data_IF_853649348134
#
_entry.id   IF_853649348134
#
_cell.length_a   1.000
_cell.length_b   1.000
_cell.length_c   1.000
_cell.angle_alpha   90.00
_cell.angle_beta   90.00
_cell.angle_gamma   90.00
#
_symmetry.space_group_name_H-M   'P 1'
#
loop_
_entity.id
_entity.type
_entity.pdbx_description
1 polymer ?
#
# COMPACT_ATOMS: atom_id res chain seq x y z
N UNK A 1 15.80 -1.37 56.77
CA UNK A 1 15.35 -2.57 55.56
C UNK A 1 14.39 -2.84 55.66
N UNK A 2 12.96 -2.50 56.30
CA UNK A 2 12.09 -3.35 56.36
C UNK A 2 10.87 -2.87 55.58
N UNK A 3 11.59 -1.48 54.27
CA UNK A 3 10.19 -0.55 53.71
C UNK A 3 10.40 -1.39 52.35
N UNK A 4 11.38 -2.14 51.61
CA UNK A 4 11.82 -2.30 50.80
C UNK A 4 10.66 -3.21 49.77
N UNK A 5 9.86 -4.19 50.89
CA UNK A 5 9.07 -5.32 50.59
C UNK A 5 7.47 -4.50 50.58
N UNK A 6 7.47 -3.16 50.52
CA UNK A 6 5.99 -2.46 50.62
C UNK A 6 6.20 -2.12 49.02
N UNK A 7 7.28 -0.99 49.23
CA UNK A 7 7.49 -0.42 47.84
C UNK A 7 7.17 -1.61 46.40
N UNK A 8 7.94 -2.68 46.69
CA UNK A 8 8.10 -3.41 45.70
C UNK A 8 6.44 -4.26 45.39
N UNK A 9 5.63 -4.00 46.65
CA UNK A 9 4.46 -4.78 46.27
C UNK A 9 3.47 -3.27 45.60
N UNK A 10 3.88 -2.60 45.93
CA UNK A 10 2.93 -0.77 45.57
C UNK A 10 3.39 -1.01 43.94
N UNK A 11 4.37 -1.59 43.63
CA UNK A 11 4.64 -1.57 42.18
C UNK A 11 4.49 -2.25 41.45
N UNK A 12 3.89 -3.27 42.08
CA UNK A 12 3.39 -4.42 41.43
C UNK A 12 2.08 -4.62 41.65
N UNK A 13 1.38 -3.84 41.53
CA UNK A 13 -0.35 -3.25 41.56
C UNK A 13 -0.44 -2.17 40.50
N UNK A 14 0.74 -1.50 40.37
CA UNK A 14 0.73 -0.89 39.00
C UNK A 14 0.84 -1.19 38.09
N UNK A 15 1.18 -2.45 38.02
CA UNK A 15 1.76 -3.26 36.15
C UNK A 15 -0.11 -3.75 35.60
N UNK A 16 -1.21 -3.72 36.59
CA UNK A 16 -2.33 -3.69 36.78
C UNK A 16 -2.91 -2.88 35.98
N UNK A 17 -2.42 -1.82 35.34
CA UNK A 17 -2.75 -0.56 34.64
C UNK A 17 -4.62 -1.27 33.71
N UNK A 18 -4.24 -1.86 33.36
CA UNK A 18 -5.42 -2.57 32.23
C UNK A 18 -5.87 -3.78 32.46
N UNK A 19 -6.60 -3.78 32.54
CA UNK A 19 -7.48 -5.07 32.21
C UNK A 19 -7.89 -5.17 30.76
N UNK A 20 -7.02 -6.83 30.41
CA UNK A 20 -6.65 -7.14 28.75
C UNK A 20 -8.01 -7.93 28.80
N UNK A 21 -8.87 -8.40 29.34
CA UNK A 21 -10.10 -8.97 29.43
C UNK A 21 -11.39 -8.34 28.67
N UNK A 22 -11.01 -6.63 28.81
CA UNK A 22 -12.14 -6.13 28.08
C UNK A 22 -11.59 -5.75 26.91
N UNK A 23 -10.61 -5.95 26.39
CA UNK A 23 -10.42 -5.88 24.77
C UNK A 23 -10.35 -7.06 23.98
N UNK A 24 -11.05 -6.92 22.95
CA UNK A 24 -11.57 -8.60 22.30
C UNK A 24 -10.28 -8.82 21.19
N UNK A 25 -10.04 -10.14 21.43
CA UNK A 25 -8.91 -11.26 20.95
C UNK A 25 -9.12 -11.13 19.62
N UNK A 26 -8.37 -10.98 19.10
CA UNK A 26 -8.24 -11.62 17.07
C UNK A 26 -9.32 -12.94 17.37
N UNK A 27 -9.38 -13.95 18.27
CA UNK A 27 -10.24 -15.24 18.75
C UNK A 27 -12.06 -14.55 18.45
N UNK A 28 -12.14 -13.66 19.33
CA UNK A 28 -13.00 -12.61 19.88
C UNK A 28 -14.00 -12.30 18.49
N UNK A 29 -12.84 -12.03 17.71
CA UNK A 29 -13.48 -10.81 16.61
C UNK A 29 -13.48 -11.54 15.02
N UNK A 30 -14.65 -11.50 14.53
CA UNK A 30 -14.98 -12.50 13.69
C UNK A 30 -14.07 -12.40 12.29
N UNK A 31 -14.21 -11.08 11.88
CA UNK A 31 -13.40 -10.78 10.76
C UNK A 31 -11.87 -11.29 10.42
N UNK A 32 -11.21 -10.60 12.23
CA UNK A 32 -9.79 -11.24 12.37
C UNK A 32 -9.62 -12.52 12.20
N UNK A 33 -10.53 -13.17 13.17
CA UNK A 33 -10.10 -15.20 12.71
C UNK A 33 -10.68 -15.52 11.82
N UNK A 34 -11.32 -14.98 11.14
CA UNK A 34 -11.30 -15.45 9.15
C UNK A 34 -10.27 -14.75 8.78
N UNK A 35 -9.68 -14.34 8.78
CA UNK A 35 -8.54 -13.90 7.72
C UNK A 35 -6.87 -13.98 8.14
N UNK A 36 -7.22 -14.46 9.56
CA UNK A 36 -5.74 -15.21 10.49
C UNK A 36 -5.47 -15.73 10.12
N UNK A 37 -5.74 -16.84 9.60
CA UNK A 37 -5.97 -18.42 9.01
C UNK A 37 -6.74 -18.24 7.93
N UNK A 38 -6.88 -18.04 6.50
CA UNK A 38 -7.62 -18.08 5.96
C UNK A 38 -6.42 -18.88 4.74
N UNK A 39 -6.98 -20.14 3.65
CA UNK A 39 -6.05 -20.41 2.92
C UNK A 39 -5.88 -18.96 1.86
N UNK A 40 -4.78 -19.09 1.05
CA UNK A 40 -4.60 -18.02 0.30
C UNK A 40 -5.65 -18.10 -1.11
N UNK A 41 -6.92 -17.33 -1.09
CA UNK A 41 -7.74 -17.22 -2.56
C UNK A 41 -7.03 -16.21 -3.05
N UNK A 42 -6.49 -16.66 -4.39
CA UNK A 42 -5.99 -15.75 -5.73
C UNK A 42 -6.59 -14.81 -6.01
N UNK A 43 -6.27 -13.41 -6.50
CA UNK A 43 -7.27 -12.74 -7.24
C UNK A 43 -6.17 -12.48 -8.45
N UNK A 44 -6.69 -12.64 -9.57
CA UNK A 44 -6.03 -12.01 -10.83
C UNK A 44 -6.35 -10.87 -11.27
N UNK A 45 -5.69 -10.27 -12.33
CA UNK A 45 -5.77 -9.25 -13.18
C UNK A 45 -6.43 -9.81 -14.51
N UNK A 46 -7.81 -9.30 -14.37
CA UNK A 46 -8.97 -9.69 -15.54
C UNK A 46 -8.29 -9.35 -16.98
N UNK A 47 -8.20 -10.29 -17.90
CA UNK A 47 -7.13 -10.13 -18.92
C UNK A 47 -7.38 -9.07 -20.10
N UNK A 48 -6.96 -7.91 -20.51
CA UNK A 48 -7.27 -6.74 -21.49
C UNK A 48 -8.48 -5.53 -20.76
N UNK A 49 -8.48 -5.75 -19.12
CA UNK A 49 -8.88 -4.61 -18.77
C UNK A 49 -8.33 -3.82 -18.38
N UNK A 50 -6.66 -3.72 -18.29
CA UNK A 50 -5.58 -2.72 -17.36
C UNK A 50 -5.22 -1.79 -18.62
N UNK A 51 -5.10 -0.67 -18.32
CA UNK A 51 -5.43 0.61 -18.96
C UNK A 51 -5.38 1.46 -17.88
N UNK A 52 -3.97 2.30 -18.84
CA UNK A 52 -3.82 3.90 -18.42
C UNK A 52 -4.78 4.70 -18.94
N UNK A 53 -5.24 5.28 -18.36
CA UNK A 53 -6.72 6.25 -18.16
C UNK A 53 -6.12 7.87 -19.07
N UNK A 54 -6.71 8.95 -19.44
CA UNK A 54 -6.37 10.18 -19.79
C UNK A 54 -5.76 10.93 -19.02
N UNK A 55 -6.01 11.06 -17.21
CA UNK A 55 -5.43 11.39 -16.40
C UNK A 55 -4.35 10.61 -15.69
N UNK A 56 -4.03 9.65 -16.15
CA UNK A 56 -2.85 8.78 -15.85
C UNK A 56 -2.71 7.79 -14.89
N UNK A 57 -4.36 7.65 -14.55
CA UNK A 57 -4.14 6.56 -13.53
C UNK A 57 -4.45 5.39 -14.48
N UNK A 58 -3.59 4.22 -13.82
CA UNK A 58 -4.14 3.14 -14.10
C UNK A 58 -5.25 2.06 -13.44
N UNK A 59 -6.13 1.54 -14.03
CA UNK A 59 -7.42 1.14 -14.18
C UNK A 59 -7.09 -0.62 -14.53
N UNK A 60 -7.67 -1.20 -14.05
CA UNK A 60 -8.21 -2.80 -14.16
C UNK A 60 -9.51 -3.09 -13.36
N UNK A 61 -9.51 -4.72 -13.95
CA UNK A 61 -10.35 -5.12 -13.14
C UNK A 61 -9.70 -6.45 -12.38
N UNK A 62 -10.04 -7.07 -11.37
CA UNK A 62 -9.78 -7.99 -10.78
C UNK A 62 -10.85 -9.19 -10.58
N UNK A 63 -10.50 -10.65 -10.72
CA UNK A 63 -11.29 -11.94 -10.36
C UNK A 63 -11.18 -12.65 -9.68
N UNK A 64 -11.72 -13.44 -8.97
CA UNK A 64 -11.26 -14.45 -7.95
C UNK A 64 -11.39 -14.20 -6.83
N UNK A 65 -10.70 -14.73 -5.96
CA UNK A 65 -11.05 -15.06 -4.71
C UNK A 65 -11.76 -15.83 -3.74
N UNK A 66 -12.54 -15.28 -3.05
CA UNK A 66 -13.56 -17.24 -2.39
C UNK A 66 -14.60 -17.09 -2.77
N UNK A 67 -15.24 -15.77 -3.01
CA UNK A 67 -16.56 -15.98 -4.11
C UNK A 67 -17.09 -15.44 -5.53
N UNK A 68 -15.32 -14.91 -6.26
CA UNK A 68 -15.17 -15.21 -7.76
C UNK A 68 -15.90 -13.42 -7.93
N UNK A 69 -16.24 -12.51 -6.95
CA UNK A 69 -16.57 -10.92 -6.99
C UNK A 69 -15.88 -10.18 -7.82
N UNK A 70 -16.00 -9.13 -8.82
CA UNK A 70 -15.25 -8.32 -9.43
C UNK A 70 -15.02 -7.45 -8.26
N UNK A 71 -13.55 -6.76 -8.58
CA UNK A 71 -13.56 -5.74 -7.87
C UNK A 71 -12.75 -4.50 -9.07
N UNK A 72 -12.54 -3.54 -8.64
CA UNK A 72 -12.15 -2.16 -9.57
C UNK A 72 -10.51 -2.32 -8.91
N UNK A 73 -9.97 -2.24 -9.69
CA UNK A 73 -8.07 -1.78 -9.23
C UNK A 73 -8.12 -0.43 -9.89
N UNK A 74 -7.51 0.19 -9.40
CA UNK A 74 -6.33 1.62 -9.02
C UNK A 74 -5.39 2.30 -9.06
N UNK A 75 -4.37 2.09 -9.27
CA UNK A 75 -3.28 2.18 -9.52
C UNK A 75 -2.61 4.05 -9.62
N UNK A 76 -2.22 4.78 -8.67
CA UNK A 76 -1.89 6.19 -8.57
C UNK A 76 -0.44 6.16 -8.16
N UNK A 77 0.35 7.04 -9.05
CA UNK A 77 1.71 7.41 -8.22
C UNK A 77 1.60 8.59 -7.85
N UNK A 78 2.47 9.26 -7.33
CA UNK A 78 2.77 10.64 -6.79
C UNK A 78 4.43 10.55 -6.42
N UNK A 79 4.87 12.54 -6.38
CA UNK A 79 5.99 12.92 -7.58
C UNK A 79 6.78 12.12 -6.00
N UNK A 80 6.70 12.20 -4.78
CA UNK A 80 7.39 11.15 -3.93
C UNK A 80 7.92 9.79 -3.87
N UNK A 81 7.30 9.72 -5.37
CA UNK A 81 7.66 7.73 -5.43
C UNK A 81 7.36 6.92 -4.84
N UNK A 82 6.34 7.55 -4.22
CA UNK A 82 4.67 6.76 -3.41
C UNK A 82 3.76 6.37 -4.40
N UNK A 83 3.29 4.89 -4.39
CA UNK A 83 2.57 4.62 -4.91
C UNK A 83 0.85 4.36 -4.03
N UNK A 84 -0.10 4.30 -4.49
CA UNK A 84 -1.08 4.27 -4.12
C UNK A 84 -2.14 3.53 -4.79
N UNK A 85 -2.31 2.04 -4.17
CA UNK A 85 -3.53 0.97 -4.50
C UNK A 85 -4.66 0.84 -4.03
N UNK A 86 -5.40 1.23 -5.01
CA UNK A 86 -6.71 0.85 -4.54
C UNK A 86 -7.59 -0.24 -5.04
N UNK A 87 -8.49 -0.97 -4.32
CA UNK A 87 -9.41 -1.79 -4.97
C UNK A 87 -10.81 -1.71 -3.93
N UNK A 88 -11.50 -2.12 -5.09
CA UNK A 88 -12.94 -1.13 -4.52
C UNK A 88 -13.98 -2.70 -4.90
N UNK A 89 -14.76 -2.52 -4.73
CA UNK A 89 -16.25 -3.75 -5.16
C UNK A 89 -16.70 -3.07 -6.00
N UNK A 90 -16.82 -3.69 -7.34
CA UNK A 90 -16.89 -2.88 -8.81
C UNK A 90 -19.09 -2.67 -8.58
N UNK A 91 -19.65 -3.62 -8.06
CA UNK A 91 -21.22 -3.02 -7.15
C UNK A 91 -21.38 -3.82 -6.03
N UNK A 92 -21.01 -3.37 -5.08
CA UNK A 92 -21.68 -3.24 -3.43
C UNK A 92 -22.98 -2.95 -3.45
N UNK A 93 -23.21 -4.19 -2.31
CA UNK A 93 -24.91 -4.51 -2.03
C UNK A 93 -25.17 -3.32 -0.99
N UNK A 94 -24.37 -2.52 -0.21
CA UNK A 94 -24.66 -1.53 0.61
C UNK A 94 -24.42 -0.41 0.30
N UNK A 95 -24.25 0.09 -0.70
CA UNK A 95 -23.84 1.62 -1.50
C UNK A 95 -22.35 1.49 -1.27
N UNK A 96 -21.21 2.68 -1.66
CA UNK A 96 -19.94 2.44 -1.54
C UNK A 96 -19.68 2.33 -0.62
N UNK A 97 -17.76 1.41 -0.05
CA UNK A 97 -17.41 0.98 0.83
C UNK A 97 -16.83 2.44 1.53
N UNK A 98 -16.87 2.45 2.82
CA UNK A 98 -16.43 3.67 3.36
C UNK A 98 -15.17 4.13 3.47
N UNK A 99 -14.38 5.28 2.59
CA UNK A 99 -13.81 5.91 2.76
C UNK A 99 -13.15 7.09 3.31
N UNK A 100 -11.87 7.27 4.17
CA UNK A 100 -11.66 8.38 4.68
C UNK A 100 -11.37 9.34 4.18
N UNK A 101 -11.99 10.45 4.37
CA UNK A 101 -11.78 11.97 3.93
C UNK A 101 -11.47 13.29 4.39
N UNK A 102 -10.92 12.96 5.77
CA UNK A 102 -9.80 14.01 6.32
C UNK A 102 -8.04 13.61 6.38
N UNK A 103 -8.03 12.27 5.86
CA UNK A 103 -6.43 11.63 6.03
C UNK A 103 -5.45 12.65 5.26
N UNK A 104 -6.07 12.35 3.86
CA UNK A 104 -5.45 13.01 2.87
C UNK A 104 -5.40 14.52 2.75
N UNK A 105 -4.03 15.06 2.70
CA UNK A 105 -4.13 16.24 1.91
C UNK A 105 -4.54 16.60 0.96
N UNK A 106 -4.91 17.79 0.78
CA UNK A 106 -5.68 18.48 -0.10
C UNK A 106 -4.99 18.68 -1.41
N UNK A 107 -3.69 18.87 -0.82
CA UNK A 107 -3.02 19.18 -2.38
C UNK A 107 -2.22 18.11 -2.76
N UNK A 108 -2.28 17.19 -2.21
CA UNK A 108 -1.69 15.69 -2.84
C UNK A 108 -2.21 15.70 -4.40
N UNK A 109 -1.44 15.47 -5.03
CA UNK A 109 -1.38 15.93 -6.33
C UNK A 109 -0.69 14.49 -7.39
N UNK A 110 -1.71 13.79 -7.75
CA UNK A 110 -0.99 12.08 -8.51
C UNK A 110 -0.08 12.88 -9.74
N UNK A 111 0.62 12.02 -10.12
CA UNK A 111 1.74 11.89 -11.29
C UNK A 111 0.94 11.11 -12.11
N UNK A 112 1.02 11.66 -13.87
CA UNK A 112 0.36 10.81 -14.36
C UNK A 112 1.57 9.61 -14.94
N UNK A 113 1.00 8.62 -14.69
CA UNK A 113 1.52 7.06 -15.08
C UNK A 113 2.14 6.98 -16.80
N UNK A 114 3.29 6.14 -16.88
CA UNK A 114 3.34 5.72 -18.45
C UNK A 114 2.98 4.64 -18.55
N UNK A 115 3.18 3.73 -19.22
CA UNK A 115 3.55 2.45 -20.22
C UNK A 115 5.48 2.77 -20.54
N UNK A 116 5.93 1.72 -20.11
CA UNK A 116 7.81 1.85 -20.19
C UNK A 116 7.89 0.78 -20.67
N UNK A 117 8.71 0.57 -22.02
CA UNK A 117 9.21 -0.56 -23.20
C UNK A 117 10.35 -1.23 -21.93
N UNK A 118 10.79 -2.97 -21.99
CA UNK A 118 11.70 -3.71 -21.38
C UNK A 118 12.89 -2.70 -22.20
N UNK A 119 13.11 -2.40 -23.24
CA UNK A 119 14.18 -1.82 -23.49
C UNK A 119 14.79 -0.31 -23.22
N UNK A 120 13.52 0.19 -22.49
CA UNK A 120 13.55 1.35 -21.73
C UNK A 120 14.27 1.41 -19.98
N UNK A 121 14.09 -0.15 -19.82
CA UNK A 121 14.27 -0.52 -18.58
C UNK A 121 16.10 -1.19 -18.01
N UNK A 122 16.49 -1.08 -19.48
CA UNK A 122 17.59 -1.46 -19.51
C UNK A 122 18.68 -0.82 -19.85
N UNK A 123 18.91 0.77 -20.30
CA UNK A 123 19.27 1.75 -19.96
C UNK A 123 19.31 2.66 -18.11
N UNK A 124 20.30 2.90 -17.91
CA UNK A 124 20.55 3.98 -16.82
C UNK A 124 18.95 4.90 -16.43
N UNK A 125 18.00 4.67 -16.51
CA UNK A 125 16.74 5.61 -16.49
C UNK A 125 16.36 5.75 -14.83
N UNK A 126 15.93 7.01 -14.76
CA UNK A 126 15.84 7.31 -13.53
C UNK A 126 14.53 6.74 -13.12
N UNK A 127 13.94 4.90 -13.07
CA UNK A 127 13.01 4.77 -12.32
C UNK A 127 13.08 5.18 -10.80
N UNK A 128 12.00 4.97 -10.59
CA UNK A 128 12.07 5.71 -9.25
C UNK A 128 11.05 4.31 -8.57
N UNK A 129 10.04 3.45 -9.41
CA UNK A 129 9.12 2.50 -9.11
C UNK A 129 8.46 1.96 -10.43
N UNK A 130 8.71 0.36 -10.20
CA UNK A 130 7.66 -0.78 -11.38
C UNK A 130 7.02 -1.64 -10.50
N UNK A 131 6.08 -1.86 -11.00
CA UNK A 131 5.34 -3.28 -10.39
C UNK A 131 4.76 -4.25 -12.02
N UNK A 132 5.62 -5.02 -11.55
CA UNK A 132 5.67 -6.31 -12.78
C UNK A 132 4.21 -7.37 -12.26
N UNK A 133 3.42 -8.00 -13.86
CA UNK A 133 2.45 -8.92 -13.33
C UNK A 133 2.41 -9.87 -14.80
N UNK A 134 2.20 -10.73 -14.36
CA UNK A 134 2.94 -12.02 -15.13
C UNK A 134 2.49 -12.02 -16.81
N UNK A 135 1.35 -11.08 -16.79
CA UNK A 135 0.35 -10.93 -17.86
C UNK A 135 0.00 -9.50 -18.29
N UNK A 136 0.72 -8.66 -17.79
CA UNK A 136 0.84 -7.03 -17.78
C UNK A 136 2.01 -6.01 -17.00
N UNK A 137 2.47 -5.52 -17.48
CA UNK A 137 3.88 -4.66 -16.69
C UNK A 137 3.55 -3.38 -16.80
N UNK A 138 3.11 -2.93 -15.96
CA UNK A 138 2.45 -1.85 -15.86
C UNK A 138 3.36 -0.96 -14.72
N UNK A 139 4.63 0.42 -15.44
CA UNK A 139 5.44 1.30 -14.77
C UNK A 139 4.84 2.15 -14.42
N UNK A 140 5.28 3.19 -13.48
CA UNK A 140 4.99 4.50 -12.64
C UNK A 140 6.69 5.41 -13.28
N UNK A 141 6.07 6.30 -13.50
CA UNK A 141 7.00 7.37 -13.77
C UNK A 141 6.48 8.91 -12.80
N UNK A 142 7.35 9.56 -12.06
CA UNK A 142 7.54 10.41 -11.41
C UNK A 142 8.34 11.08 -12.43
N UNK A 143 7.97 12.27 -13.30
CA UNK A 143 8.60 13.18 -13.55
C UNK A 143 8.48 14.21 -12.84
N UNK A 144 10.02 14.68 -12.16
CA UNK A 144 10.31 16.23 -11.39
C UNK A 144 10.11 17.00 -12.56
N UNK A 145 9.65 18.08 -12.50
CA UNK A 145 10.06 19.33 -13.31
C UNK A 145 11.27 20.14 -12.76
N UNK A 146 12.63 19.54 -12.18
CA UNK A 146 13.40 20.67 -11.99
C UNK A 146 14.40 19.64 -12.65
N UNK A 147 14.59 19.14 -14.10
CA UNK A 147 16.31 18.99 -14.73
C UNK A 147 16.52 20.50 -15.31
N UNK A 148 16.89 21.48 -14.51
CA UNK A 148 17.53 22.37 -14.40
C UNK A 148 18.42 22.80 -13.11
N UNK A 149 19.84 22.16 -12.72
CA UNK A 149 20.71 22.89 -12.15
C UNK A 149 22.02 21.74 -12.27
N UNK A 150 22.34 22.32 -13.22
CA UNK A 150 24.16 22.06 -13.04
C UNK A 150 24.78 21.34 -12.02
N UNK A 151 25.74 20.36 -11.56
CA UNK A 151 26.48 20.22 -11.00
C UNK A 151 27.27 20.50 -9.69
N UNK A 152 27.27 19.05 -9.07
CA UNK A 152 28.47 18.95 -8.12
C UNK A 152 28.91 17.42 -7.71
N UNK A 153 29.91 17.04 -8.00
CA UNK A 153 30.94 16.03 -7.43
C UNK A 153 30.91 15.58 -5.96
N UNK A 154 30.98 14.24 -6.32
CA UNK A 154 30.91 13.70 -4.92
C UNK A 154 31.17 11.53 -5.65
N UNK A 155 32.13 11.37 -5.21
CA UNK A 155 32.37 10.11 -5.63
C UNK A 155 32.52 9.29 -3.99
N UNK A 156 31.25 8.20 -4.16
CA UNK A 156 31.23 7.16 -3.05
C UNK A 156 29.84 7.57 -2.22
N UNK A 157 29.27 6.75 -2.53
CA UNK A 157 28.03 5.89 -1.48
C UNK A 157 28.03 4.37 -1.98
N UNK A 158 27.97 3.57 -1.09
CA UNK A 158 27.56 2.63 -1.34
C UNK A 158 26.18 1.90 -1.05
N UNK A 159 25.40 1.42 -1.95
CA UNK A 159 24.09 1.45 -1.47
C UNK A 159 23.68 -0.31 -0.65
N UNK A 160 23.21 0.42 0.51
CA UNK A 160 22.94 -1.08 1.34
C UNK A 160 20.97 -1.60 0.74
N UNK A 161 21.43 -2.81 0.71
CA UNK A 161 19.95 -3.38 0.25
C UNK A 161 19.95 -3.76 1.84
N UNK A 162 18.13 -3.45 1.93
CA UNK A 162 17.41 -4.17 3.15
C UNK A 162 16.43 -4.97 1.93
#
# INVERSE_FOLDING_TARGET
>A
MRSFPLLALFLATLTNAVDHAKFRTCQQTGFCRRRRSAATHPYVVAPGTLAIDTSGVLRGRLHGGEFGVSLDLHLLGYPSGVARLRVTETNPLHGPRWEPTDILEADLKPSKLREVGAAELGEAHPLHAAVIASEAMVYAVVLSPSSLSSSLLTPGAKPIFV
#
